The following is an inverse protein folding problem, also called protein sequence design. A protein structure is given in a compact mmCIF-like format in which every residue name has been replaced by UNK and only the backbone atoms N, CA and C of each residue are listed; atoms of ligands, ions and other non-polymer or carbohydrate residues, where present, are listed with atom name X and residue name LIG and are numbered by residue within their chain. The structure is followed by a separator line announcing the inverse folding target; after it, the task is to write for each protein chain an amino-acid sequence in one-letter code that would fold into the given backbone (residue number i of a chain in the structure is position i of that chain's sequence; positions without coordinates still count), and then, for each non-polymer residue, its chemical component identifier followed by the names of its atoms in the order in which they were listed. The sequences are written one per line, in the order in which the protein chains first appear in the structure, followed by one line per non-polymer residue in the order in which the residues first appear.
data_IF_742371387314
#
_entry.id   IF_742371387314
#
_cell.length_a   1.000
_cell.length_b   1.000
_cell.length_c   1.000
_cell.angle_alpha   90.00
_cell.angle_beta   90.00
_cell.angle_gamma   90.00
#
_symmetry.space_group_name_H-M   'P 1'
#
loop_
_entity.id
_entity.type
_entity.pdbx_description
1 polymer ?
#
# COMPACT_ATOMS: atom_id res chain seq x y z
N UNK A 1 1.38 13.46 0.03
CA UNK A 1 1.04 11.82 0.58
C UNK A 1 1.43 11.58 -0.93
N UNK A 2 0.43 10.03 -0.54
CA UNK A 2 0.52 8.98 -1.98
C UNK A 2 -0.46 8.54 -1.99
N UNK A 3 -1.04 8.32 -2.77
CA UNK A 3 -1.95 7.06 -3.66
C UNK A 3 -1.94 5.71 -4.16
N UNK A 4 -2.59 5.09 -3.73
CA UNK A 4 -2.25 3.88 -4.31
C UNK A 4 -3.53 3.19 -4.81
N UNK A 5 -3.02 1.99 -5.90
CA UNK A 5 -3.80 1.40 -6.54
C UNK A 5 -3.41 0.06 -6.43
N UNK A 6 -4.73 -1.47 -6.24
CA UNK A 6 -4.05 -2.13 -6.00
C UNK A 6 -4.89 -3.28 -7.21
N UNK A 7 -4.35 -3.76 -7.51
CA UNK A 7 -4.91 -4.54 -8.49
C UNK A 7 -5.34 -5.89 -8.49
N UNK A 8 -6.14 -6.88 -9.05
CA UNK A 8 -6.21 -8.50 -8.23
C UNK A 8 -6.30 -9.04 -9.50
N UNK A 9 -5.94 -10.39 -9.10
CA UNK A 9 -6.35 -11.36 -10.38
C UNK A 9 -7.85 -11.37 -11.28
N UNK A 10 -8.46 -11.11 -10.43
CA UNK A 10 -9.92 -10.87 -10.93
C UNK A 10 -10.49 -9.76 -11.93
N UNK A 11 -9.19 -8.84 -11.93
CA UNK A 11 -9.30 -7.11 -12.62
C UNK A 11 -9.82 -6.53 -12.05
N UNK A 12 -10.44 -6.56 -10.47
CA UNK A 12 -10.88 -5.84 -9.23
C UNK A 12 -9.73 -4.79 -8.91
N UNK A 13 -10.02 -3.55 -8.58
CA UNK A 13 -8.76 -2.63 -8.23
C UNK A 13 -9.61 -1.76 -6.97
N UNK A 14 -8.65 -1.75 -6.08
CA UNK A 14 -8.79 -0.95 -4.99
C UNK A 14 -8.23 0.45 -4.50
N UNK A 15 -8.33 1.68 -4.24
CA UNK A 15 -8.21 3.00 -4.30
C UNK A 15 -8.00 2.99 -3.04
N UNK A 16 -7.18 4.08 -2.88
CA UNK A 16 -6.57 4.84 -1.27
C UNK A 16 -6.12 5.81 -1.38
N UNK A 17 -6.34 6.67 -1.22
CA UNK A 17 -5.32 8.32 -1.26
C UNK A 17 -4.94 8.63 0.10
N UNK A 18 -4.20 9.68 0.26
CA UNK A 18 -3.15 10.93 1.35
C UNK A 18 -2.69 9.36 2.40
N UNK A 19 -2.29 8.67 1.55
CA UNK A 19 -1.14 7.72 2.38
C UNK A 19 -0.07 8.28 2.78
N UNK A 20 0.03 8.47 3.85
CA UNK A 20 1.56 8.64 4.72
C UNK A 20 2.75 7.90 5.14
N UNK A 21 1.92 6.54 5.17
CA UNK A 21 2.64 5.09 6.02
C UNK A 21 1.93 3.66 5.92
N UNK A 22 2.73 2.89 5.44
CA UNK A 22 2.49 1.57 5.20
C UNK A 22 3.26 0.52 6.28
N UNK A 23 2.88 -0.08 7.05
CA UNK A 23 3.37 -1.10 7.29
C UNK A 23 2.50 -2.52 6.64
N UNK A 24 3.82 -3.63 7.05
CA UNK A 24 3.14 -5.10 6.37
C UNK A 24 4.25 -5.97 7.18
N UNK A 25 3.77 -7.11 7.39
CA UNK A 25 5.03 -8.34 8.08
C UNK A 25 5.36 -9.03 7.54
N UNK A 26 7.21 -9.44 7.25
CA UNK A 26 7.60 -10.43 6.26
C UNK A 26 8.35 -11.73 7.52
N UNK A 27 8.92 -10.84 8.09
CA UNK A 27 9.97 -11.87 9.03
C UNK A 27 9.84 -11.12 10.44
N UNK A 28 9.85 -9.49 10.45
CA UNK A 28 9.71 -8.50 11.19
C UNK A 28 8.85 -8.01 10.50
N UNK A 29 8.34 -6.38 11.23
CA UNK A 29 7.26 -5.45 11.06
C UNK A 29 8.15 -4.45 10.26
N UNK A 30 7.84 -4.22 9.24
CA UNK A 30 8.22 -3.21 8.49
C UNK A 30 7.20 -2.00 8.06
N UNK A 31 7.73 -1.05 8.29
CA UNK A 31 7.36 0.67 8.33
C UNK A 31 7.96 0.91 7.18
N UNK A 32 7.17 1.94 6.17
CA UNK A 32 7.62 2.56 5.21
C UNK A 32 6.17 4.28 5.06
N UNK A 33 7.38 5.30 5.31
CA UNK A 33 7.11 6.47 5.64
C UNK A 33 7.70 7.45 4.64
N UNK A 34 6.97 8.41 4.53
CA UNK A 34 7.48 9.74 3.95
C UNK A 34 7.86 9.28 2.35
N UNK A 35 9.14 9.76 1.77
CA UNK A 35 9.30 9.77 0.69
C UNK A 35 9.86 8.72 0.13
N UNK A 36 9.95 7.65 1.47
CA UNK A 36 10.75 6.38 0.94
C UNK A 36 9.42 5.39 0.49
N UNK A 37 8.16 6.00 0.64
CA UNK A 37 6.93 4.92 0.23
C UNK A 37 7.33 5.01 -1.32
N UNK A 38 7.35 5.97 -2.28
CA UNK A 38 7.75 6.19 -3.39
C UNK A 38 8.73 5.42 -4.29
N UNK A 39 9.87 5.41 -3.57
CA UNK A 39 10.93 4.36 -3.65
C UNK A 39 10.93 3.05 -3.62
N UNK A 40 9.40 2.62 -2.33
CA UNK A 40 9.80 1.35 -2.07
C UNK A 40 9.31 0.34 -3.25
N UNK A 41 9.35 -0.65 -2.79
CA UNK A 41 9.00 -1.92 -3.92
C UNK A 41 8.21 -2.64 -2.85
N UNK A 42 6.67 -2.51 -2.69
CA UNK A 42 5.76 -3.29 -1.93
C UNK A 42 5.78 -4.65 -2.50
N UNK A 43 5.63 -5.86 -1.72
CA UNK A 43 5.36 -6.91 -1.72
C UNK A 43 4.08 -7.36 -2.32
N UNK A 44 3.43 -8.07 -3.06
CA UNK A 44 2.53 -8.43 -3.39
C UNK A 44 1.94 -10.31 -2.44
N UNK A 45 0.87 -10.19 -2.19
CA UNK A 45 0.95 -12.05 -1.53
C UNK A 45 1.33 -11.22 -0.06
N UNK A 46 1.06 -10.03 0.89
CA UNK A 46 1.28 -10.11 1.93
C UNK A 46 0.41 -8.36 2.27
N UNK A 47 -0.62 -8.83 3.32
CA UNK A 47 -1.17 -7.66 3.48
C UNK A 47 -0.41 -6.29 3.66
N UNK A 48 -1.02 -5.63 3.38
CA UNK A 48 -0.29 -3.96 3.68
C UNK A 48 -1.33 -3.29 4.40
N UNK A 49 -0.78 -2.68 5.41
CA UNK A 49 -1.87 -1.84 6.22
C UNK A 49 -1.35 -0.52 5.84
N UNK A 50 -2.02 0.51 5.61
CA UNK A 50 -2.49 1.68 5.23
C UNK A 50 -3.03 2.64 6.49
N UNK A 51 -2.22 3.71 6.36
CA UNK A 51 -2.25 4.92 7.37
C UNK A 51 -1.98 6.86 6.71
N UNK A 52 -3.37 6.97 6.97
CA UNK A 52 -3.81 8.62 6.40
C UNK A 52 -3.89 9.01 8.39
N UNK A 53 -3.99 10.73 7.59
CA UNK A 53 -4.17 11.32 9.21
C UNK A 53 -5.99 10.80 9.62
N UNK A 54 -6.98 9.91 8.77
CA UNK A 54 -8.35 9.93 8.69
C UNK A 54 -8.28 8.64 8.21
N UNK A 55 -7.72 7.37 8.03
CA UNK A 55 -7.77 6.32 7.34
C UNK A 55 -6.86 5.39 8.01
N UNK A 56 -7.28 4.29 8.69
CA UNK A 56 -6.78 3.16 8.83
C UNK A 56 -6.96 1.69 8.34
N UNK A 57 -6.66 1.33 7.45
CA UNK A 57 -7.10 0.12 6.59
C UNK A 57 -6.06 -0.99 6.36
N UNK A 58 -6.76 -2.63 6.05
CA UNK A 58 -6.02 -3.18 5.54
C UNK A 58 -6.48 -3.83 4.34
N UNK A 59 -5.09 -3.73 3.87
CA UNK A 59 -5.70 -4.09 2.06
C UNK A 59 -5.11 -5.61 2.08
N UNK A 60 -5.80 -6.89 1.73
CA UNK A 60 -5.28 -7.83 1.74
C UNK A 60 -4.41 -8.17 0.19
N UNK A 61 -3.09 -8.96 0.58
CA UNK A 61 -2.53 -9.04 -0.30
C UNK A 61 -2.55 -10.49 -1.32
N UNK A 62 -3.69 -11.17 -0.88
CA UNK A 62 -4.25 -12.37 -1.37
C UNK A 62 -4.55 -11.83 -3.06
N UNK A 63 -4.26 -12.87 -3.98
CA UNK A 63 -4.36 -13.11 -5.29
C UNK A 63 -3.90 -11.39 -5.99
N UNK A 64 -3.55 -10.39 -5.28
CA UNK A 64 -2.92 -9.26 -5.55
C UNK A 64 -1.75 -9.09 -6.94
N UNK A 65 -1.76 -9.00 -7.80
CA UNK A 65 -1.14 -9.03 -9.21
C UNK A 65 -0.32 -7.61 -9.23
N UNK A 66 -0.30 -6.37 -9.04
CA UNK A 66 0.55 -5.17 -9.05
C UNK A 66 0.16 -4.27 -7.96
N UNK A 67 0.62 -3.03 -7.63
CA UNK A 67 0.59 -1.94 -6.76
C UNK A 67 1.25 -0.88 -7.87
N UNK A 68 0.16 0.09 -7.64
CA UNK A 68 0.95 1.27 -8.24
C UNK A 68 0.74 2.59 -7.40
N UNK A 69 1.80 3.46 -7.21
CA UNK A 69 2.17 4.42 -5.95
C UNK A 69 2.64 6.01 -6.71
N UNK A 70 1.33 6.82 -6.53
CA UNK A 70 1.37 7.46 -7.03
C UNK A 70 1.40 8.93 -5.73
N UNK A 71 2.90 10.05 -6.07
CA UNK A 71 2.81 10.87 -5.05
C UNK A 71 1.61 12.38 -5.64
N UNK A 72 0.93 13.01 -4.49
CA UNK A 72 -0.04 13.82 -4.38
C UNK A 72 0.93 15.11 -4.55
N UNK A 73 0.12 15.71 -5.32
CA UNK A 73 0.55 17.23 -5.74
C UNK A 73 0.38 18.12 -4.24
#
# INVERSE_FOLDING_TARGET
MYTFTFTYQDGSTNYFNNINEVQYIRSDTITVSGDNIHKHLFPTGIDLHLFSDDLNVTVCGKNLLYIEVEKEE
#
